data_IF_108570977028
#
_entry.id   IF_108570977028
#
_cell.length_a   1.000
_cell.length_b   1.000
_cell.length_c   1.000
_cell.angle_alpha   90.00
_cell.angle_beta   90.00
_cell.angle_gamma   90.00
#
_symmetry.space_group_name_H-M   'P 1'
#
loop_
_entity.id
_entity.type
_entity.pdbx_description
1 polymer ?
#
# COMPACT_ATOMS: atom_id res chain seq x y z
N UNK A 1 -0.86 -6.78 36.80
CA UNK A 1 -0.73 -5.36 35.73
C UNK A 1 -1.68 -5.19 35.06
N UNK A 2 -2.81 -4.39 34.63
CA UNK A 2 -3.53 -4.63 33.77
C UNK A 2 -2.36 -4.30 32.45
N UNK A 3 -3.07 -5.49 31.55
CA UNK A 3 -2.20 -5.57 29.85
C UNK A 3 -2.93 -4.26 29.53
N UNK A 4 -2.10 -3.51 29.36
CA UNK A 4 -2.32 -1.98 28.21
C UNK A 4 -2.54 -2.11 26.65
N UNK A 5 -3.93 -2.31 26.27
CA UNK A 5 -4.45 -2.44 24.96
C UNK A 5 -4.23 -1.11 24.39
N UNK A 6 -4.03 -0.83 23.22
CA UNK A 6 -4.31 0.20 22.55
C UNK A 6 -5.71 0.62 21.79
N UNK A 7 -6.87 1.41 22.02
CA UNK A 7 -7.84 1.93 21.83
C UNK A 7 -7.39 2.04 20.85
N UNK A 8 -8.18 1.71 19.59
CA UNK A 8 -8.63 1.56 18.28
C UNK A 8 -9.78 1.65 18.08
N UNK A 9 -10.30 3.07 17.04
CA UNK A 9 -11.20 3.36 16.25
C UNK A 9 -11.49 3.43 15.00
N UNK A 10 -12.23 2.82 14.04
CA UNK A 10 -11.99 2.98 12.58
C UNK A 10 -13.22 3.42 12.12
N UNK A 11 -12.85 4.29 11.28
CA UNK A 11 -13.63 5.27 10.95
C UNK A 11 -13.74 4.98 8.73
N UNK A 12 -15.29 4.66 8.69
CA UNK A 12 -15.43 4.46 7.65
C UNK A 12 -16.18 2.79 7.79
N UNK A 13 -17.46 1.99 7.48
CA UNK A 13 -17.43 0.53 7.56
C UNK A 13 -18.18 0.00 6.44
N UNK A 14 -17.23 0.57 5.08
CA UNK A 14 -17.44 0.18 3.60
C UNK A 14 -16.83 -1.31 3.92
N UNK A 15 -16.49 -1.26 2.24
CA UNK A 15 -16.32 -3.07 1.73
C UNK A 15 -14.56 -3.06 2.69
N UNK A 16 -13.27 -2.03 2.51
CA UNK A 16 -11.87 -2.71 2.85
C UNK A 16 -11.79 -2.66 4.19
N UNK A 17 -12.43 -1.59 5.50
CA UNK A 17 -12.58 -2.13 6.22
C UNK A 17 -12.51 -3.28 7.56
N UNK A 18 -13.27 -4.28 6.65
CA UNK A 18 -13.41 -5.41 6.87
C UNK A 18 -12.35 -6.06 7.46
N UNK A 19 -11.31 -5.90 6.56
CA UNK A 19 -9.75 -6.19 6.32
C UNK A 19 -8.98 -5.74 7.19
N UNK A 20 -9.34 -4.23 7.77
CA UNK A 20 -9.10 -3.37 8.84
C UNK A 20 -9.24 -4.06 10.28
N UNK A 21 -10.67 -4.49 9.94
CA UNK A 21 -10.85 -4.73 11.45
C UNK A 21 -10.83 -6.54 12.05
N UNK A 22 -10.68 -7.46 10.70
CA UNK A 22 -9.98 -8.55 11.48
C UNK A 22 -8.76 -8.11 10.97
N UNK A 23 -8.04 -7.25 11.18
CA UNK A 23 -6.69 -6.98 11.38
C UNK A 23 -6.17 -6.84 13.14
N UNK A 24 -6.87 -5.79 13.02
CA UNK A 24 -6.66 -5.53 14.68
C UNK A 24 -7.53 -6.47 15.80
N UNK A 25 -8.36 -7.23 14.99
CA UNK A 25 -9.07 -8.29 16.08
C UNK A 25 -8.06 -9.46 16.42
N UNK A 26 -6.70 -9.60 15.59
CA UNK A 26 -5.73 -10.84 15.25
C UNK A 26 -4.15 -10.13 15.96
N UNK A 27 -4.67 -9.18 16.90
CA UNK A 27 -3.29 -8.44 17.54
C UNK A 27 -3.84 -7.92 18.87
N UNK A 28 -3.46 -8.91 19.69
CA UNK A 28 -3.29 -8.87 21.33
C UNK A 28 -2.98 -8.15 22.09
N UNK A 29 -2.30 -7.21 21.80
CA UNK A 29 -2.16 -5.50 22.19
C UNK A 29 -2.89 -4.46 21.79
N UNK A 30 -3.97 -4.97 20.57
CA UNK A 30 -5.01 -3.86 20.04
C UNK A 30 -6.36 -4.10 20.78
N UNK A 31 -7.01 -3.29 20.98
CA UNK A 31 -8.67 -3.35 20.95
C UNK A 31 -9.38 -2.76 20.61
N UNK A 32 -10.56 -2.82 19.38
CA UNK A 32 -11.27 -2.00 18.67
C UNK A 32 -12.69 -1.75 19.84
N UNK A 33 -12.55 -0.09 20.04
CA UNK A 33 -13.25 0.18 20.68
C UNK A 33 -14.54 1.03 20.15
N UNK A 34 -14.45 1.32 18.99
CA UNK A 34 -15.68 1.77 18.33
C UNK A 34 -15.40 2.00 16.98
N UNK A 35 -16.68 1.57 15.82
CA UNK A 35 -16.52 2.12 14.42
C UNK A 35 -17.60 3.40 14.10
N UNK A 36 -16.96 4.23 13.49
CA UNK A 36 -18.30 5.35 12.64
C UNK A 36 -18.36 4.89 11.22
N UNK A 37 -19.34 5.25 10.90
CA UNK A 37 -19.70 5.21 9.53
C UNK A 37 -21.03 6.50 9.75
N UNK A 38 -21.04 7.56 8.42
CA UNK A 38 -21.97 8.13 7.85
C UNK A 38 -23.60 7.52 7.82
N UNK A 39 -23.83 6.50 7.78
CA UNK A 39 -24.88 5.38 7.90
C UNK A 39 -24.44 4.34 9.10
N UNK A 40 -25.08 5.28 10.41
CA UNK A 40 -25.04 4.46 11.26
C UNK A 40 -25.32 3.20 11.16
N UNK A 41 -26.15 2.60 10.51
CA UNK A 41 -27.10 0.96 10.36
C UNK A 41 -25.45 0.30 9.72
N UNK A 42 -24.71 0.79 8.81
CA UNK A 42 -23.62 0.44 8.36
C UNK A 42 -22.24 -0.09 9.92
N UNK A 43 -22.09 0.89 10.49
CA UNK A 43 -21.67 0.89 11.87
C UNK A 43 -22.00 -0.07 12.57
N UNK A 44 -23.26 -0.16 12.93
CA UNK A 44 -23.94 -1.30 13.84
C UNK A 44 -23.93 -2.54 13.29
N UNK A 45 -23.83 -2.44 12.29
CA UNK A 45 -23.41 -3.73 11.15
C UNK A 45 -22.09 -4.85 11.87
N UNK A 46 -21.18 -3.74 12.10
CA UNK A 46 -20.04 -4.22 13.03
C UNK A 46 -20.13 -5.53 14.17
N UNK A 47 -20.80 -5.36 14.25
CA UNK A 47 -21.13 -5.82 15.90
C UNK A 47 -19.66 -5.30 17.15
N UNK A 48 -19.65 -3.48 16.68
CA UNK A 48 -18.59 -3.05 17.91
C UNK A 48 -19.50 -1.44 17.95
N UNK A 49 -19.55 -1.15 19.20
CA UNK A 49 -20.39 -0.06 19.99
C UNK A 49 -19.71 0.92 18.37
N UNK A 50 -21.48 1.47 17.73
CA UNK A 50 -21.03 2.35 16.65
C UNK A 50 -21.84 3.68 16.46
N UNK A 51 -21.04 4.46 16.05
CA UNK A 51 -21.80 5.99 16.08
C UNK A 51 -21.81 6.23 14.45
N UNK A 52 -22.20 7.14 14.24
CA UNK A 52 -22.19 8.13 13.13
C UNK A 52 -21.65 9.61 12.74
N UNK A 53 -21.34 9.97 13.98
CA UNK A 53 -20.49 10.98 14.26
C UNK A 53 -19.07 11.05 14.95
N UNK A 54 -18.20 11.90 14.68
CA UNK A 54 -16.60 11.77 15.35
C UNK A 54 -17.08 12.20 16.49
N UNK A 55 -17.70 13.27 17.24
CA UNK A 55 -17.65 13.68 18.49
C UNK A 55 -18.52 12.49 19.63
N UNK A 56 -19.22 12.40 19.40
CA UNK A 56 -19.93 11.31 19.96
C UNK A 56 -18.79 10.19 19.93
N UNK A 57 -18.29 9.51 18.95
CA UNK A 57 -17.44 8.23 19.35
C UNK A 57 -16.01 9.11 20.06
N UNK A 58 -15.49 10.08 19.83
CA UNK A 58 -14.13 10.35 20.62
C UNK A 58 -14.77 10.54 22.16
N UNK A 59 -15.42 11.08 22.37
CA UNK A 59 -15.92 11.28 23.76
C UNK A 59 -16.22 10.41 24.53
N UNK A 60 -16.83 9.50 23.88
CA UNK A 60 -17.66 7.87 24.54
C UNK A 60 -16.19 7.22 24.43
N UNK A 61 -15.88 6.67 23.27
CA UNK A 61 -14.61 5.42 23.74
C UNK A 61 -12.76 6.12 23.71
N UNK A 62 -12.92 7.56 23.57
CA UNK A 62 -10.92 7.87 24.23
C UNK A 62 -10.38 7.20 23.36
N UNK A 63 -10.58 7.24 21.70
CA UNK A 63 -9.45 6.07 21.39
C UNK A 63 -8.05 6.69 21.45
N UNK A 64 -7.04 6.11 20.98
CA UNK A 64 -5.67 5.96 20.99
C UNK A 64 -4.93 6.27 19.77
N UNK A 65 -5.90 5.44 18.99
CA UNK A 65 -5.53 5.21 17.45
C UNK A 65 -6.72 5.34 16.62
N UNK A 66 -6.67 6.58 15.65
CA UNK A 66 -7.96 6.62 14.76
C UNK A 66 -7.59 5.43 13.18
N UNK A 67 -7.86 4.93 13.52
CA UNK A 67 -7.90 4.20 11.64
C UNK A 67 -8.86 4.33 10.59
N UNK A 68 -8.56 5.24 9.74
CA UNK A 68 -9.32 6.09 8.72
C UNK A 68 -9.51 5.25 7.17
N UNK A 69 -10.66 5.18 7.08
CA UNK A 69 -10.86 3.48 5.63
C UNK A 69 -11.69 4.64 4.87
N UNK A 70 -11.80 5.29 4.66
CA UNK A 70 -12.85 6.36 4.08
C UNK A 70 -12.12 6.57 2.54
N UNK A 71 -12.85 7.14 1.04
CA UNK A 71 -12.47 7.71 0.52
C UNK A 71 -11.31 8.81 0.57
N UNK A 72 -11.01 9.60 -0.19
CA UNK A 72 -10.01 10.39 -0.64
C UNK A 72 -10.49 11.73 -0.63
N UNK A 73 -11.61 12.04 -1.09
CA UNK A 73 -12.35 13.55 -0.93
C UNK A 73 -12.85 13.34 0.91
N UNK A 74 -12.68 12.44 1.52
CA UNK A 74 -13.65 12.78 2.85
C UNK A 74 -12.18 12.91 3.95
N UNK A 75 -11.21 12.22 4.29
CA UNK A 75 -9.56 12.18 4.51
C UNK A 75 -9.77 13.31 4.83
N UNK A 76 -9.12 14.33 4.35
CA UNK A 76 -8.65 15.35 5.03
C UNK A 76 -9.35 16.28 6.21
N UNK A 77 -11.15 16.47 6.23
CA UNK A 77 -11.84 16.72 7.06
C UNK A 77 -11.80 15.94 8.28
N UNK A 78 -11.97 14.73 7.96
CA UNK A 78 -11.46 13.85 8.83
C UNK A 78 -10.24 13.85 10.00
N UNK A 79 -9.13 14.22 9.00
CA UNK A 79 -7.87 14.07 9.84
C UNK A 79 -7.67 15.50 10.25
N UNK A 80 -8.23 16.25 10.03
CA UNK A 80 -8.27 17.91 11.07
C UNK A 80 -9.12 17.71 11.82
N UNK A 81 -10.25 17.09 12.20
CA UNK A 81 -11.18 16.98 13.71
C UNK A 81 -10.50 15.75 14.23
N UNK A 82 -9.88 15.05 13.68
CA UNK A 82 -9.21 14.16 14.50
C UNK A 82 -8.22 15.37 15.62
N UNK A 83 -7.24 15.78 14.28
CA UNK A 83 -6.16 16.65 15.59
C UNK A 83 -6.60 17.87 16.21
N UNK A 84 -7.60 18.31 15.77
CA UNK A 84 -8.49 19.66 16.87
C UNK A 84 -9.10 18.45 18.24
N UNK A 85 -9.64 17.38 18.10
CA UNK A 85 -9.54 16.95 19.13
C UNK A 85 -8.20 16.18 19.93
N UNK A 86 -7.57 16.42 19.49
CA UNK A 86 -6.12 16.24 20.22
C UNK A 86 -5.98 14.80 19.57
N UNK A 87 -5.71 14.08 18.86
CA UNK A 87 -5.47 12.65 18.63
C UNK A 87 -4.14 12.79 18.37
N UNK A 88 -3.21 11.86 18.47
CA UNK A 88 -1.70 11.93 18.35
C UNK A 88 -1.49 10.97 17.17
N UNK A 89 -2.26 10.19 16.88
CA UNK A 89 -2.26 8.86 16.46
C UNK A 89 -2.94 8.49 15.37
N UNK A 90 -2.49 8.59 13.82
CA UNK A 90 -3.91 8.55 13.19
C UNK A 90 -3.29 7.58 11.75
N UNK A 91 -4.32 6.72 11.57
CA UNK A 91 -3.87 5.58 9.84
C UNK A 91 -4.77 6.32 9.48
N UNK A 92 -4.18 6.50 7.36
CA UNK A 92 -5.17 7.06 7.00
C UNK A 92 -4.97 6.09 5.29
N UNK A 93 -6.10 5.17 5.22
CA UNK A 93 -6.36 4.69 3.78
C UNK A 93 -5.83 5.78 2.56
N UNK A 94 -4.99 4.26 1.98
CA UNK A 94 -4.81 5.16 0.21
C UNK A 94 -5.49 5.10 -0.42
N UNK A 95 -6.48 5.88 -1.52
CA UNK A 95 -4.89 6.92 -2.07
C UNK A 95 -4.92 8.13 -0.75
N UNK A 96 -4.02 8.61 -0.89
CA UNK A 96 -4.18 9.34 0.03
C UNK A 96 -4.39 10.67 -0.30
N UNK A 97 -5.66 11.38 0.07
CA UNK A 97 -6.36 12.88 -0.20
C UNK A 97 -6.82 12.81 -1.30
N UNK A 98 -7.69 13.72 -2.09
CA UNK A 98 -8.14 14.18 -3.11
C UNK A 98 -6.96 15.24 -3.90
N UNK A 99 -5.96 15.44 -3.60
CA UNK A 99 -4.95 15.85 -4.36
C UNK A 99 -3.64 15.93 -3.71
N UNK A 100 -2.41 16.15 -3.89
CA UNK A 100 -1.06 16.30 -3.37
C UNK A 100 -0.81 17.49 -2.52
N UNK A 101 -1.33 18.92 -3.06
CA UNK A 101 -1.45 19.77 -2.19
C UNK A 101 -2.63 19.67 -0.88
N UNK A 102 -3.18 18.81 -0.96
CA UNK A 102 -4.20 18.35 0.15
C UNK A 102 -3.31 17.31 1.27
N UNK A 103 -2.46 16.68 0.53
CA UNK A 103 -1.53 15.73 1.10
C UNK A 103 -0.28 16.59 1.95
N UNK A 104 0.00 17.56 1.40
CA UNK A 104 0.83 18.25 1.86
C UNK A 104 0.63 19.38 2.85
N UNK A 105 -0.74 19.68 3.08
CA UNK A 105 -1.42 20.46 3.79
C UNK A 105 -1.43 19.91 5.43
N UNK A 106 -2.37 18.68 4.95
CA UNK A 106 -2.61 18.06 5.95
C UNK A 106 -1.50 16.91 6.80
N UNK A 107 -0.74 16.89 6.18
CA UNK A 107 0.82 16.07 6.38
C UNK A 107 1.63 17.32 7.54
N UNK A 108 1.38 18.39 6.66
CA UNK A 108 2.19 19.58 7.48
C UNK A 108 1.68 20.34 9.13
N UNK A 109 -0.16 19.87 8.95
CA UNK A 109 -1.11 19.89 10.27
C UNK A 109 -0.81 19.10 11.17
N UNK A 110 -0.58 17.62 10.23
CA UNK A 110 -0.71 16.93 11.57
C UNK A 110 0.96 16.94 12.33
N UNK A 111 2.29 17.32 11.66
CA UNK A 111 3.51 17.35 12.18
C UNK A 111 3.39 18.43 12.95
N UNK A 112 2.56 19.48 12.74
CA UNK A 112 2.27 21.01 13.51
C UNK A 112 2.01 20.57 15.09
N UNK A 113 0.99 19.87 14.82
CA UNK A 113 -0.17 18.78 16.01
C UNK A 113 0.68 18.43 17.06
N UNK A 114 1.86 17.65 16.57
CA UNK A 114 2.74 16.78 17.26
C UNK A 114 1.91 15.25 16.76
N UNK A 115 1.31 15.37 15.69
CA UNK A 115 0.84 13.31 15.71
C UNK A 115 1.61 12.90 14.17
N UNK A 116 1.27 11.22 15.05
CA UNK A 116 1.90 10.74 13.51
C UNK A 116 0.90 10.22 12.81
N UNK A 117 0.85 10.84 11.59
CA UNK A 117 -0.10 10.16 10.51
C UNK A 117 0.65 9.45 9.57
N UNK A 118 -0.42 7.97 9.58
CA UNK A 118 0.50 6.69 8.76
C UNK A 118 -0.05 6.72 7.64
N UNK A 119 0.23 6.61 6.72
CA UNK A 119 -0.69 6.41 5.56
C UNK A 119 -0.88 4.63 5.26
N UNK A 120 -1.77 4.17 4.80
CA UNK A 120 -2.43 2.35 4.75
C UNK A 120 -1.56 2.30 3.79
N UNK A 121 -0.20 2.29 2.90
CA UNK A 121 -0.15 1.27 1.68
C UNK A 121 0.60 0.00 2.35
N UNK A 122 0.29 -0.92 2.22
CA UNK A 122 0.13 -2.42 3.07
C UNK A 122 1.21 -2.97 2.03
N UNK A 123 1.36 -2.90 0.53
CA UNK A 123 2.00 -3.76 -0.17
C UNK A 123 3.50 -4.46 0.55
N UNK A 124 4.22 -3.05 0.71
CA UNK A 124 5.60 -3.20 1.15
C UNK A 124 5.62 -3.85 2.61
N UNK A 125 4.22 -4.39 3.25
CA UNK A 125 4.07 -5.41 4.90
C UNK A 125 3.82 -6.80 4.06
N UNK A 126 4.11 -7.21 2.59
CA UNK A 126 3.52 -8.16 2.19
C UNK A 126 4.72 -9.13 2.54
N UNK A 127 4.75 -10.52 2.75
CA UNK A 127 5.95 -11.20 3.62
C UNK A 127 6.85 -11.63 2.17
N UNK A 128 6.86 -11.63 1.07
CA UNK A 128 7.70 -11.70 -0.07
C UNK A 128 8.34 -10.24 0.10
N UNK A 129 8.00 -8.93 -0.16
CA UNK A 129 8.46 -8.32 -0.42
C UNK A 129 10.05 -8.42 1.42
N UNK A 130 9.23 -8.51 2.46
CA UNK A 130 9.96 -8.73 3.63
C UNK A 130 11.25 -9.60 3.68
N UNK A 131 10.79 -10.83 3.09
CA UNK A 131 12.04 -11.76 2.71
C UNK A 131 13.12 -11.32 1.22
N UNK A 132 12.55 -10.47 0.53
CA UNK A 132 13.07 -9.80 -0.40
C UNK A 132 14.34 -9.00 0.41
N UNK A 133 13.90 -8.27 1.14
CA UNK A 133 14.52 -6.83 1.71
C UNK A 133 15.79 -7.54 2.87
N UNK A 134 15.17 -8.51 3.48
CA UNK A 134 15.96 -9.52 4.52
C UNK A 134 17.20 -9.95 3.44
N UNK A 135 16.98 -10.79 2.17
CA UNK A 135 18.22 -11.11 1.42
C UNK A 135 19.28 -10.13 0.73
N UNK A 136 17.97 -9.12 0.55
CA UNK A 136 19.50 -7.99 -0.45
C UNK A 136 20.04 -7.03 0.83
N UNK A 137 19.21 -6.72 1.99
CA UNK A 137 20.17 -6.60 3.03
C UNK A 137 21.27 -6.84 3.34
N UNK A 138 21.14 -8.27 3.50
CA UNK A 138 22.11 -9.80 3.99
C UNK A 138 23.78 -9.04 3.01
N UNK A 139 23.57 -8.51 1.45
CA UNK A 139 24.23 -8.43 0.33
C UNK A 139 24.63 -9.51 0.30
N UNK A 140 24.19 -11.06 0.43
CA UNK A 140 24.20 -12.18 -0.63
C UNK A 140 24.57 -12.25 -1.76
N UNK A 141 23.51 -10.94 -2.71
CA UNK A 141 23.48 -11.13 -3.89
C UNK A 141 24.32 -10.17 -4.68
N UNK A 142 25.32 -9.51 -3.96
CA UNK A 142 26.22 -8.78 -4.28
C UNK A 142 25.63 -7.46 -4.78
N UNK A 143 26.16 -6.77 -5.93
CA UNK A 143 25.62 -5.76 -6.98
C UNK A 143 24.37 -6.26 -7.25
N UNK A 144 23.39 -4.85 -7.32
CA UNK A 144 21.98 -5.03 -7.96
C UNK A 144 22.15 -4.86 -9.13
N UNK A 145 20.97 -5.57 -9.94
CA UNK A 145 21.38 -5.25 -12.08
C UNK A 145 19.64 -4.79 -12.05
N UNK A 146 18.92 -5.20 -12.02
CA UNK A 146 17.42 -5.02 -12.04
C UNK A 146 16.73 -5.45 -11.29
N UNK A 147 15.24 -5.25 -11.04
CA UNK A 147 13.89 -5.89 -10.69
C UNK A 147 12.86 -5.87 -11.67
N UNK A 148 12.17 -6.93 -12.36
CA UNK A 148 11.06 -6.63 -12.85
C UNK A 148 9.85 -7.05 -11.74
N UNK A 149 8.91 -6.33 -11.83
CA UNK A 149 7.35 -7.17 -11.26
C UNK A 149 6.79 -7.29 -12.61
N UNK A 150 6.01 -8.19 -12.64
CA UNK A 150 4.80 -8.53 -13.70
C UNK A 150 3.51 -8.54 -12.80
N UNK A 151 2.56 -6.96 -12.71
CA UNK A 151 1.19 -7.10 -12.78
C UNK A 151 0.09 -7.43 -13.91
N UNK A 152 -0.37 -8.90 -13.40
CA UNK A 152 -0.99 -10.17 -13.79
C UNK A 152 -1.95 -10.56 -13.41
N UNK A 153 -3.06 -9.63 -12.87
CA UNK A 153 -3.96 -10.24 -11.90
C UNK A 153 -5.34 -10.48 -12.89
N UNK A 154 -5.39 -10.67 -13.99
CA UNK A 154 -6.56 -11.07 -15.24
C UNK A 154 -8.23 -10.44 -14.79
N UNK A 155 -8.31 -9.43 -14.20
CA UNK A 155 -9.46 -8.85 -13.48
C UNK A 155 -10.08 -7.82 -14.62
N UNK A 156 -8.93 -7.19 -15.54
CA UNK A 156 -9.78 -6.35 -16.50
C UNK A 156 -10.34 -6.62 -17.88
N UNK A 157 -10.55 -8.04 -17.84
CA UNK A 157 -10.94 -8.42 -19.12
C UNK A 157 -12.78 -8.10 -19.31
N UNK A 158 -13.34 -7.61 -20.53
CA UNK A 158 -14.28 -7.51 -21.09
C UNK A 158 -15.30 -6.34 -20.49
N UNK A 159 -16.45 -6.28 -21.04
CA UNK A 159 -17.14 -4.76 -20.98
C UNK A 159 -17.81 -4.86 -19.33
N UNK A 160 -17.74 -6.00 -18.47
CA UNK A 160 -17.71 -6.11 -17.35
C UNK A 160 -16.87 -6.15 -16.01
N UNK A 161 -16.02 -5.85 -16.45
CA UNK A 161 -14.65 -5.84 -15.71
C UNK A 161 -14.82 -4.70 -14.74
N UNK A 162 -14.70 -4.98 -13.17
CA UNK A 162 -14.95 -4.41 -12.04
C UNK A 162 -16.12 -4.26 -11.57
N UNK A 163 -17.15 -4.43 -11.95
CA UNK A 163 -18.40 -4.21 -11.79
C UNK A 163 -19.11 -4.76 -10.75
N UNK A 164 -18.79 -6.10 -10.83
CA UNK A 164 -19.36 -6.61 -9.37
C UNK A 164 -18.54 -5.99 -8.01
N UNK A 165 -17.75 -6.17 -8.19
CA UNK A 165 -16.50 -5.70 -6.76
C UNK A 165 -16.43 -4.27 -6.56
N UNK A 166 -15.78 -3.21 -7.66
CA UNK A 166 -15.45 -1.87 -7.49
C UNK A 166 -15.98 -1.20 -9.18
N UNK A 167 -17.44 -1.55 -9.09
CA UNK A 167 -17.48 -0.44 -10.19
C UNK A 167 -16.71 0.67 -10.41
N UNK A 168 -16.54 1.70 -9.43
CA UNK A 168 -15.98 2.79 -9.82
C UNK A 168 -14.49 2.92 -10.73
N UNK A 169 -13.76 1.38 -11.13
CA UNK A 169 -12.60 1.34 -11.55
C UNK A 169 -13.18 2.16 -13.14
N UNK A 170 -13.76 1.40 -13.55
CA UNK A 170 -13.94 1.70 -15.10
C UNK A 170 -14.36 2.84 -15.26
N UNK A 171 -14.82 4.05 -14.37
CA UNK A 171 -14.60 5.76 -14.50
C UNK A 171 -13.70 6.40 -14.04
N UNK A 172 -12.49 6.06 -13.56
CA UNK A 172 -11.34 6.82 -12.92
C UNK A 172 -10.48 7.24 -14.46
N UNK A 173 -10.43 7.73 -14.27
CA UNK A 173 -9.73 8.49 -15.22
C UNK A 173 -7.79 8.71 -15.07
N UNK A 174 -7.64 8.01 -13.88
CA UNK A 174 -6.36 7.57 -13.49
C UNK A 174 -6.67 6.12 -12.75
N UNK A 175 -6.33 5.07 -13.45
CA UNK A 175 -6.45 3.39 -13.11
C UNK A 175 -5.44 3.04 -12.47
N UNK A 176 -4.62 2.32 -13.32
CA UNK A 176 -3.56 1.26 -13.42
C UNK A 176 -2.55 2.42 -12.19
N UNK A 177 -2.07 3.22 -12.84
CA UNK A 177 -0.71 3.83 -11.70
C UNK A 177 -1.45 4.25 -10.31
N UNK A 178 -2.65 5.03 -10.18
CA UNK A 178 -2.98 5.52 -9.15
C UNK A 178 -3.47 4.84 -8.34
N UNK A 179 -4.60 4.04 -8.67
CA UNK A 179 -5.27 2.40 -7.59
C UNK A 179 -3.90 0.97 -7.61
N UNK A 180 -3.18 0.94 -8.14
CA UNK A 180 -2.49 -0.41 -7.96
C UNK A 180 -1.16 -0.20 -8.40
N UNK A 181 -0.22 0.45 -9.30
CA UNK A 181 0.99 0.55 -9.54
C UNK A 181 1.39 1.80 -8.27
N UNK A 182 0.86 2.71 -7.62
CA UNK A 182 1.34 3.04 -6.69
C UNK A 182 2.19 2.16 -5.20
N UNK A 183 1.22 1.32 -5.40
CA UNK A 183 2.18 0.32 -3.97
C UNK A 183 3.16 -0.45 -4.70
N UNK A 184 3.60 -0.92 -5.96
CA UNK A 184 5.08 -0.65 -6.58
C UNK A 184 5.87 -0.19 -6.53
N UNK A 185 5.36 1.54 -6.82
CA UNK A 185 6.42 2.27 -6.52
C UNK A 185 7.07 2.33 -4.78
N UNK A 186 6.07 2.50 -3.46
CA UNK A 186 6.33 2.17 -2.55
C UNK A 186 6.59 0.55 -2.46
N UNK A 187 7.05 -0.03 -3.16
CA UNK A 187 7.96 -1.03 -2.99
C UNK A 187 9.18 -1.76 -3.26
N UNK A 188 9.52 -0.28 -4.48
CA UNK A 188 10.16 -0.43 -5.07
C UNK A 188 11.60 0.50 -4.31
N UNK A 189 10.93 1.77 -3.68
CA UNK A 189 11.35 2.67 -3.08
C UNK A 189 11.93 1.74 -1.42
N UNK A 190 11.29 1.14 -0.80
CA UNK A 190 11.20 -0.07 0.23
C UNK A 190 12.30 -0.42 -0.03
N UNK A 191 12.15 -1.40 -0.86
CA UNK A 191 13.17 -2.57 -1.26
C UNK A 191 14.43 -1.69 -1.38
N UNK A 192 14.68 -0.86 -2.53
CA UNK A 192 16.14 0.21 -3.22
C UNK A 192 16.51 1.38 -2.49
N UNK A 193 15.31 2.20 -1.86
CA UNK A 193 15.82 3.48 -1.54
C UNK A 193 14.98 4.33 -2.87
N UNK A 194 15.03 5.82 -2.83
CA UNK A 194 14.60 6.58 -3.96
C UNK A 194 14.90 6.84 -5.71
N UNK A 195 14.25 6.87 -6.60
CA UNK A 195 15.24 6.17 -7.63
C UNK A 195 15.44 7.79 -7.87
N UNK A 196 16.56 8.06 -9.14
CA UNK A 196 16.89 9.31 -9.74
C UNK A 196 16.57 9.39 -11.45
N UNK A 197 15.64 8.73 -11.57
CA UNK A 197 15.07 8.76 -12.86
C UNK A 197 13.68 7.79 -13.33
N UNK A 198 12.71 8.34 -13.65
CA UNK A 198 11.55 7.76 -14.20
C UNK A 198 11.15 8.10 -15.59
N UNK A 199 10.99 6.53 -16.33
CA UNK A 199 10.54 6.78 -17.64
C UNK A 199 8.59 5.90 -17.64
N UNK A 200 7.85 6.47 -18.26
CA UNK A 200 6.55 5.51 -18.28
C UNK A 200 5.69 5.27 -19.62
N UNK A 201 5.58 4.56 -20.34
CA UNK A 201 4.38 4.32 -20.82
C UNK A 201 3.19 3.24 -20.95
N UNK A 202 2.42 4.72 -20.70
CA UNK A 202 0.82 4.18 -20.42
C UNK A 202 -0.02 3.82 -21.26
N UNK A 203 -1.20 2.67 -20.94
CA UNK A 203 -1.81 2.45 -22.47
C UNK A 203 -3.44 1.63 -21.85
N UNK A 204 -4.38 1.93 -22.78
CA UNK A 204 -5.74 1.63 -22.31
C UNK A 204 -5.87 0.88 -23.46
N UNK A 205 -6.19 -0.66 -22.84
CA UNK A 205 -6.23 -1.78 -23.44
C UNK A 205 -7.76 -2.46 -23.76
N UNK A 206 -8.36 -2.32 -22.25
CA UNK A 206 -10.23 -2.35 -22.59
C UNK A 206 -10.82 -1.20 -22.56
N UNK A 207 -11.46 -1.07 -23.64
CA UNK A 207 -12.38 -0.11 -23.61
C UNK A 207 -13.41 0.53 -23.14
N UNK A 208 -13.83 -0.38 -22.24
CA UNK A 208 -14.78 -0.20 -20.79
C UNK A 208 -14.29 0.44 -19.81
N UNK A 209 -13.12 0.58 -19.53
CA UNK A 209 -12.39 1.30 -18.40
C UNK A 209 -11.75 2.35 -19.60
N UNK A 210 -12.09 3.78 -18.26
CA UNK A 210 -11.62 5.25 -19.04
C UNK A 210 -10.22 5.45 -18.80
N UNK A 211 -9.43 4.86 -17.85
CA UNK A 211 -8.13 5.36 -17.60
C UNK A 211 -6.96 4.40 -18.18
N UNK A 212 -6.15 4.11 -17.72
CA UNK A 212 -5.03 3.02 -17.96
C UNK A 212 -5.02 1.80 -17.71
N UNK A 213 -4.98 0.81 -17.91
CA UNK A 213 -5.03 -0.14 -17.75
C UNK A 213 -3.52 -1.26 -18.03
N UNK A 214 -3.06 -0.59 -18.66
CA UNK A 214 -1.62 -1.22 -19.13
C UNK A 214 -0.33 -0.54 -19.05
N UNK A 215 0.51 -1.12 -18.72
CA UNK A 215 2.03 0.08 -19.22
C UNK A 215 3.14 -0.04 -18.27
N UNK A 216 4.44 0.02 -19.10
CA UNK A 216 5.51 -0.13 -18.11
C UNK A 216 6.20 1.30 -17.15
N UNK A 217 6.44 1.17 -16.50
CA UNK A 217 7.08 2.34 -15.56
C UNK A 217 8.92 1.46 -14.89
N UNK A 218 10.09 2.88 -15.76
CA UNK A 218 10.86 2.04 -15.23
C UNK A 218 12.06 3.61 -14.51
N UNK A 219 12.03 2.82 -13.27
CA UNK A 219 13.06 3.66 -12.69
C UNK A 219 14.27 2.97 -13.11
N UNK A 220 15.40 4.63 -13.25
CA UNK A 220 16.56 4.45 -12.83
C UNK A 220 17.54 4.97 -11.51
N UNK A 221 18.36 4.61 -11.33
CA UNK A 221 18.70 4.49 -10.12
C UNK A 221 20.30 5.04 -10.61
N UNK A 222 20.93 6.14 -10.02
CA UNK A 222 22.92 6.56 -10.46
C UNK A 222 23.92 5.46 -10.25
N UNK A 223 23.54 4.73 -9.47
CA UNK A 223 24.53 3.52 -9.67
C UNK A 223 24.18 2.18 -10.51
N UNK A 224 23.34 2.23 -11.25
CA UNK A 224 22.96 1.72 -12.85
C UNK A 224 21.86 0.42 -12.49
N UNK A 225 21.62 0.87 -11.31
CA UNK A 225 20.15 -0.26 -10.85
C UNK A 225 18.88 0.53 -11.67
N UNK A 226 18.31 -0.81 -12.08
CA UNK A 226 17.04 -0.32 -12.89
C UNK A 226 15.89 -1.02 -12.02
N UNK A 227 14.56 -0.61 -11.92
CA UNK A 227 13.50 -0.87 -11.44
C UNK A 227 12.13 -0.76 -12.41
N UNK A 228 11.54 -1.98 -12.86
CA UNK A 228 10.40 -2.34 -14.09
C UNK A 228 9.30 -2.82 -13.40
N UNK A 229 8.13 -2.05 -13.21
CA UNK A 229 6.66 -1.84 -12.96
C UNK A 229 5.67 -2.59 -14.98
N UNK A 230 5.96 -3.45 -14.79
CA UNK A 230 5.30 -3.99 -16.19
C UNK A 230 3.88 -4.56 -16.04
N UNK A 231 2.76 -3.55 -16.01
CA UNK A 231 1.12 -3.57 -15.91
C UNK A 231 0.34 -4.09 -17.16
N UNK A 232 -0.31 -5.10 -16.65
CA UNK A 232 -1.35 -5.71 -17.65
C UNK A 232 -2.46 -6.26 -17.20
N UNK A 233 -3.43 -5.46 -16.96
CA UNK A 233 -4.73 -6.25 -16.07
C UNK A 233 -5.75 -7.11 -17.06
N UNK A 234 -5.92 -7.09 -17.92
CA UNK A 234 -5.96 -7.96 -19.01
C UNK A 234 -5.41 -9.28 -18.77
N UNK A 235 -4.62 -9.65 -18.68
CA UNK A 235 -3.69 -10.77 -18.47
C UNK A 235 -3.48 -11.67 -17.35
N UNK A 236 -3.73 -12.34 -17.29
CA UNK A 236 -3.23 -13.36 -15.75
C UNK A 236 -1.43 -13.84 -15.23
N UNK A 237 -1.92 -14.10 -14.37
CA UNK A 237 -0.58 -15.18 -13.93
C UNK A 237 -0.55 -16.44 -13.08
N UNK A 238 0.36 -17.41 -13.46
CA UNK A 238 0.24 -18.63 -12.60
C UNK A 238 -0.06 -18.66 -11.10
N UNK A 239 -1.71 -19.14 -11.01
CA UNK A 239 -1.94 -18.64 -9.43
C UNK A 239 -2.77 -19.31 -9.34
N UNK A 240 -2.85 -19.69 -7.81
CA UNK A 240 -4.70 -20.23 -7.63
C UNK A 240 -5.74 -19.13 -7.01
N UNK A 241 -5.14 -18.20 -6.44
CA UNK A 241 -5.76 -16.55 -6.31
C UNK A 241 -4.62 -15.37 -6.75
N UNK A 242 -5.39 -15.23 -8.10
CA UNK A 242 -4.82 -14.51 -8.68
C UNK A 242 -4.32 -12.66 -7.86
N UNK A 243 -5.31 -12.62 -7.06
CA UNK A 243 -5.08 -11.22 -5.91
C UNK A 243 -4.20 -11.84 -4.62
N UNK A 244 -3.62 -12.94 -4.53
CA UNK A 244 -2.23 -13.17 -3.45
C UNK A 244 -0.89 -12.11 -3.88
N UNK A 245 -0.15 -12.71 -5.09
CA UNK A 245 0.45 -11.29 -5.33
C UNK A 245 0.50 -10.61 -6.45
N UNK A 246 -0.55 -10.70 -7.15
CA UNK A 246 -1.32 -9.87 -8.44
C UNK A 246 -0.54 -10.14 -9.24
N UNK A 247 0.46 -10.87 -9.52
CA UNK A 247 1.90 -10.94 -10.03
C UNK A 247 2.84 -11.77 -9.76
N UNK A 248 4.16 -11.67 -10.43
CA UNK A 248 5.56 -12.19 -10.06
C UNK A 248 6.72 -11.11 -10.37
N UNK A 249 7.40 -11.27 -9.72
CA UNK A 249 8.71 -10.39 -9.96
C UNK A 249 10.34 -11.78 -10.15
N UNK A 250 11.33 -10.93 -10.83
CA UNK A 250 12.10 -11.10 -10.47
C UNK A 250 13.15 -10.44 -10.37
N UNK A 251 14.42 -10.23 -8.86
CA UNK A 251 15.42 -9.51 -9.44
C UNK A 251 16.88 -10.31 -9.68
N UNK A 252 17.50 -9.30 -10.47
CA UNK A 252 18.78 -10.20 -11.31
C UNK A 252 19.91 -9.29 -10.42
N UNK A 253 21.07 -9.84 -9.57
CA UNK A 253 21.75 -9.38 -9.08
C UNK A 253 23.33 -10.06 -9.25
N UNK A 254 24.66 -9.86 -9.32
CA UNK A 254 25.54 -10.04 -9.41
C UNK A 254 25.76 -11.46 -9.32
N UNK A 255 25.44 -12.15 -7.88
CA UNK A 255 25.81 -13.62 -7.00
C UNK A 255 24.29 -14.62 -8.12
N UNK A 256 23.00 -13.95 -8.34
CA UNK A 256 22.16 -14.69 -8.55
C UNK A 256 21.11 -13.72 -8.63
N UNK A 257 19.62 -14.54 -8.43
CA UNK A 257 18.35 -14.14 -8.70
C UNK A 257 17.51 -14.06 -7.75
N UNK A 258 16.30 -13.35 -7.00
CA UNK A 258 15.81 -13.70 -6.81
C UNK A 258 14.24 -13.86 -7.45
N UNK A 259 13.21 -14.82 -7.05
CA UNK A 259 11.99 -15.20 -8.41
C UNK A 259 11.02 -14.88 -6.80
N UNK A 260 10.12 -14.28 -7.05
CA UNK A 260 8.41 -14.01 -6.31
C UNK A 260 7.39 -15.05 -7.69
N UNK A 261 6.85 -15.87 -6.99
CA UNK A 261 6.04 -16.43 -7.71
C UNK A 261 4.40 -16.50 -7.58
N UNK A 262 3.35 -16.33 -7.85
CA UNK A 262 2.09 -16.18 -8.03
C UNK A 262 1.35 -16.72 -6.74
N UNK A 263 2.12 -17.73 -6.33
CA UNK A 263 1.74 -18.47 -4.78
C UNK A 263 2.47 -18.23 -3.65
N UNK A 264 3.09 -17.10 -3.91
CA UNK A 264 3.66 -16.10 -2.71
C UNK A 264 5.12 -16.81 -2.08
N UNK A 265 5.88 -17.29 -2.70
CA UNK A 265 7.07 -18.44 -2.48
C UNK A 265 8.20 -17.10 -3.57
N UNK A 266 9.30 -17.08 -2.49
CA UNK A 266 10.70 -16.85 -2.95
C UNK A 266 12.03 -17.36 -2.84
N UNK A 267 11.90 -17.51 -4.39
CA UNK A 267 13.29 -18.41 -4.29
C UNK A 267 14.19 -17.84 -4.95
N UNK A 268 15.94 -18.20 -4.44
CA UNK A 268 16.90 -18.09 -5.15
C UNK A 268 17.23 -18.72 -5.56
N UNK A 269 18.44 -18.20 -6.64
CA UNK A 269 19.13 -19.09 -7.46
C UNK A 269 20.71 -19.03 -8.17
N UNK A 270 21.97 -19.08 -7.20
CA UNK A 270 23.29 -18.94 -7.79
C UNK A 270 23.28 -18.79 -9.84
N UNK A 271 23.43 -18.17 -10.32
CA UNK A 271 24.24 -17.76 -11.31
C UNK A 271 24.89 -19.50 -12.11
N UNK A 272 24.73 -20.00 -13.02
CA UNK A 272 25.19 -21.30 -13.78
C UNK A 272 24.72 -22.48 -12.70
N UNK A 273 23.48 -22.45 -11.65
CA UNK A 273 22.83 -23.53 -11.29
C UNK A 273 21.47 -23.67 -11.43
N UNK A 274 21.40 -25.01 -11.44
CA UNK A 274 20.21 -25.49 -11.96
C UNK A 274 18.82 -25.23 -10.83
N UNK A 275 19.91 -25.73 -9.49
CA UNK A 275 19.23 -25.57 -8.15
C UNK A 275 19.00 -24.01 -7.36
N UNK A 276 17.92 -24.43 -7.37
CA UNK A 276 16.91 -22.74 -6.23
C UNK A 276 16.54 -23.35 -4.91
N UNK A 277 17.05 -22.26 -4.32
CA UNK A 277 16.76 -22.60 -2.51
C UNK A 277 15.69 -21.75 -1.99
N UNK A 278 14.97 -22.15 -1.66
CA UNK A 278 13.51 -21.61 -1.01
C UNK A 278 14.22 -20.86 0.23
N UNK A 279 13.48 -19.45 -0.14
CA UNK A 279 13.35 -18.46 0.98
C UNK A 279 12.78 -18.49 1.92
N UNK A 280 11.27 -18.14 1.17
CA UNK A 280 10.13 -18.32 1.79
C UNK A 280 9.04 -19.38 0.86
N UNK A 281 8.75 -20.17 1.87
CA UNK A 281 7.56 -21.03 1.19
C UNK A 281 6.07 -20.43 1.09
N UNK A 282 5.56 -21.27 0.37
CA UNK A 282 3.73 -20.66 -0.11
C UNK A 282 3.20 -21.06 1.77
N UNK A 283 2.06 -20.27 1.90
CA UNK A 283 1.19 -20.62 2.97
C UNK A 283 0.10 -20.55 2.77
N UNK A 284 -0.82 -20.84 3.20
CA UNK A 284 -2.33 -20.41 3.39
C UNK A 284 -2.38 -18.66 4.34
N UNK A 285 -2.54 -17.92 3.52
CA UNK A 285 -2.35 -16.34 4.50
C UNK A 285 -3.79 -16.62 4.54
N UNK A 286 -3.92 -15.92 5.95
CA UNK A 286 -5.49 -16.31 6.43
C UNK A 286 -6.33 -14.68 5.89
N UNK A 287 -5.12 -13.55 5.71
CA UNK A 287 -5.55 -11.93 5.17
C UNK A 287 -5.56 -11.47 3.84
N UNK A 288 -5.88 -10.52 2.84
CA UNK A 288 -5.62 -10.28 1.86
C UNK A 288 -3.72 -10.06 1.61
N UNK A 289 -3.26 -10.20 0.21
CA UNK A 289 -2.51 -10.02 0.43
C UNK A 289 -1.31 -10.89 1.00
N UNK A 290 -1.22 -11.85 1.18
CA UNK A 290 -0.03 -12.33 2.30
C UNK A 290 -0.62 -11.73 3.98
N UNK A 291 -1.75 -11.42 4.39
CA UNK A 291 -1.53 -10.40 5.73
C UNK A 291 -0.98 -9.41 5.67
N UNK A 292 -1.19 -8.82 5.03
CA UNK A 292 -0.17 -7.15 4.85
C UNK A 292 -0.65 -6.59 5.25
N UNK A 293 -2.22 -6.26 5.53
CA UNK A 293 -3.30 -5.44 6.25
C UNK A 293 -2.86 -5.56 7.65
N UNK A 294 -3.03 -6.59 7.91
CA UNK A 294 -2.56 -7.03 9.63
C UNK A 294 -1.26 -6.97 9.97
N UNK A 295 -0.15 -6.94 9.03
CA UNK A 295 1.30 -6.71 9.36
C UNK A 295 1.73 -5.33 9.49
N UNK A 296 1.07 -5.06 8.70
CA UNK A 296 1.17 -3.26 8.73
C UNK A 296 0.51 -2.25 10.06
N UNK A 297 -0.67 -2.71 10.35
CA UNK A 297 -1.39 -2.67 11.86
C UNK A 297 -0.77 -3.26 12.96
N UNK A 298 0.09 -4.27 13.01
CA UNK A 298 1.04 -5.01 14.26
C UNK A 298 2.10 -3.84 13.86
N UNK A 299 2.73 -4.20 13.20
CA UNK A 299 3.95 -2.47 12.95
C UNK A 299 3.58 -1.71 13.59
N UNK A 300 2.62 -0.98 13.26
CA UNK A 300 1.85 -0.01 14.33
C UNK A 300 2.00 0.06 15.21
N UNK A 301 1.60 -0.87 15.49
CA UNK A 301 0.78 -1.15 17.21
C UNK A 301 2.16 -1.15 17.95
N UNK A 302 3.48 -2.27 17.30
CA UNK A 302 4.60 -2.53 18.08
C UNK A 302 5.32 -1.14 18.33
N UNK A 303 5.56 -0.47 16.98
CA UNK A 303 6.18 1.22 17.00
C UNK A 303 5.34 1.58 18.54
N UNK A 304 3.65 2.15 18.27
CA UNK A 304 4.02 2.91 19.34
C UNK A 304 3.65 2.42 20.80
N UNK A 305 3.96 1.03 21.18
CA UNK A 305 4.74 -0.10 22.03
C UNK A 305 6.06 0.61 22.90
N UNK A 306 6.79 0.69 21.60
CA UNK A 306 8.29 0.85 21.76
C UNK A 306 8.54 2.08 21.70
N UNK A 307 7.87 3.12 21.61
CA UNK A 307 7.96 4.66 21.27
C UNK A 307 9.07 4.99 20.39
N UNK A 308 8.84 3.85 19.01
CA UNK A 308 9.41 4.17 17.95
C UNK A 308 8.52 4.87 16.61
N UNK A 309 8.84 5.52 15.62
CA UNK A 309 8.14 5.72 14.41
C UNK A 309 7.86 4.99 13.87
N UNK A 310 6.87 4.77 13.20
CA UNK A 310 6.21 3.08 12.45
C UNK A 310 6.88 3.99 10.85
N UNK A 311 6.98 2.95 10.14
CA UNK A 311 6.78 3.24 8.44
C UNK A 311 5.66 3.31 7.94
N UNK A 312 5.69 3.90 6.84
CA UNK A 312 4.44 5.07 5.96
C UNK A 312 3.87 6.28 6.54
N UNK A 313 5.39 7.11 7.32
CA UNK A 313 4.46 8.27 7.69
C UNK A 313 4.22 8.92 6.69
N UNK A 314 2.74 10.03 6.79
CA UNK A 314 2.83 10.57 5.55
C UNK A 314 3.53 11.32 5.19
N UNK A 315 4.71 11.93 5.99
CA UNK A 315 5.37 12.59 4.96
C UNK A 315 6.89 11.95 3.94
N UNK A 316 6.92 11.04 4.40
CA UNK A 316 7.39 9.74 3.16
C UNK A 316 6.83 9.53 2.07
N UNK A 317 5.70 9.22 2.70
CA UNK A 317 4.65 9.16 1.87
C UNK A 317 4.16 9.92 0.81
N UNK A 318 4.27 11.41 0.76
CA UNK A 318 5.24 12.28 0.11
C UNK A 318 5.71 12.68 -1.69
N UNK A 319 6.97 11.75 -0.65
CA UNK A 319 7.70 11.07 -2.07
C UNK A 319 6.85 10.56 -2.82
N UNK A 320 6.29 9.12 -2.25
CA UNK A 320 5.28 8.34 -3.11
C UNK A 320 4.79 8.72 -4.33
N UNK A 321 3.72 10.12 -3.86
CA UNK A 321 2.66 10.84 -4.50
C UNK A 321 3.43 11.67 -5.71
N UNK A 322 4.40 12.51 -5.20
CA UNK A 322 5.24 13.23 -6.20
C UNK A 322 6.01 12.19 -7.45
N UNK A 323 6.40 10.82 -6.82
CA UNK A 323 6.62 9.81 -7.97
C UNK A 323 5.56 9.29 -8.67
N UNK A 324 4.30 8.92 -8.12
CA UNK A 324 3.42 9.16 -8.80
C UNK A 324 2.84 9.88 -10.42
N UNK A 325 2.99 11.27 -9.62
CA UNK A 325 3.12 12.66 -10.66
C UNK A 325 4.34 12.59 -11.47
N UNK A 326 5.16 12.43 -11.40
CA UNK A 326 6.30 12.31 -12.38
C UNK A 326 6.05 10.54 -12.89
N UNK A 327 5.53 10.08 -12.79
CA UNK A 327 4.94 8.48 -13.68
C UNK A 327 3.80 9.56 -15.05
N UNK A 328 3.11 10.18 -14.82
CA UNK A 328 1.75 10.25 -15.47
C UNK A 328 2.69 11.41 -16.60
N UNK A 329 3.67 12.16 -16.04
CA UNK A 329 4.34 13.74 -16.76
C UNK A 329 5.17 13.13 -17.81
N UNK A 330 6.17 11.91 -17.05
CA UNK A 330 6.40 11.08 -18.24
C UNK A 330 6.08 10.42 -19.52
N UNK A 331 4.81 9.84 -19.17
CA UNK A 331 3.68 9.50 -19.72
C UNK A 331 3.18 10.08 -20.56
N UNK A 332 2.71 11.34 -20.49
CA UNK A 332 2.30 12.32 -21.20
C UNK A 332 3.45 13.00 -22.24
N UNK A 333 3.89 13.32 -21.78
CA UNK A 333 6.00 14.01 -21.96
C UNK A 333 6.19 13.22 -23.09
N UNK A 334 6.20 11.36 -23.07
CA UNK A 334 6.88 10.56 -23.79
C UNK A 334 8.23 10.85 -23.28
N UNK A 335 9.20 11.27 -22.22
CA UNK A 335 10.00 11.93 -21.88
C UNK A 335 10.61 11.04 -20.74
N UNK A 336 11.94 10.75 -20.59
CA UNK A 336 12.47 9.87 -19.20
C UNK A 336 12.94 11.80 -18.24
N UNK A 337 12.62 11.65 -16.92
CA UNK A 337 12.15 12.96 -16.17
C UNK A 337 13.47 12.24 -15.27
N UNK A 338 14.08 13.25 -14.43
CA UNK A 338 15.28 13.40 -13.53
C UNK A 338 13.90 13.56 -12.24
N UNK A 339 14.13 12.43 -11.26
CA UNK A 339 13.46 12.71 -9.97
C UNK A 339 13.76 13.26 -8.99
N UNK A 340 13.64 14.21 -8.12
CA UNK A 340 14.11 14.67 -7.36
C UNK A 340 13.33 14.54 -5.65
N UNK A 341 13.20 13.75 -4.76
CA UNK A 341 12.00 13.53 -3.67
C UNK A 341 11.75 15.14 -3.44
N UNK A 342 10.93 15.76 -2.85
CA UNK A 342 9.75 17.13 -2.06
C UNK A 342 10.73 17.41 -0.72
N UNK A 343 11.35 18.06 -0.73
CA UNK A 343 12.01 19.15 0.95
C UNK A 343 11.34 18.37 1.68
#
# INVERSE_FOLDING_TARGET
MAETFLRIAVIGAGYFSQFHRDAWERIDKAQIVGVMDKALSVAEATNYPAFDNMDDLLSTVAPEVLDIVLPPDAQARVITQALDAGIKTIICQKPFCASTEQAEAITAASEAAGACLIIHDNFRFQPWYRAMKEVITAGTLGRLYQMRFQLRPGDGQGPDAYLARQPYFQTMPRFLVHETAVHWLDVFCYLFGLPDSVYADLRQLNPAITGEDAGHILLGYDNGFRALFDGNRLADHRADNHRLTMGEAWLEAENGTLRLTGFGEVWMRGHLRAEETLILPAKDWPGFGGDCVKTLCHHVCESLLAGTTPENIARDYLTILSLEKAVYESAETGQKLCFTAPS
#
